data_IF_300390374434
#
_entry.id   IF_300390374434
#
_cell.length_a   1.000
_cell.length_b   1.000
_cell.length_c   1.000
_cell.angle_alpha   90.00
_cell.angle_beta   90.00
_cell.angle_gamma   90.00
#
_symmetry.space_group_name_H-M   'P 1'
#
loop_
_entity.id
_entity.type
_entity.pdbx_description
1 polymer ?
#
# COMPACT_ATOMS: atom_id res chain seq x y z
N UNK A 1 25.53 -3.59 -4.90
CA UNK A 1 24.67 -3.39 -6.12
C UNK A 1 23.62 -2.66 -5.07
N UNK A 2 23.32 -1.32 -5.51
CA UNK A 2 21.90 -0.70 -5.21
C UNK A 2 20.84 -1.72 -5.48
N UNK A 3 20.18 -2.48 -4.27
CA UNK A 3 18.83 -2.94 -4.74
C UNK A 3 17.96 -2.36 -5.94
N UNK A 4 17.72 -2.66 -7.03
CA UNK A 4 16.80 -1.98 -7.83
C UNK A 4 15.34 -1.69 -7.30
N UNK A 5 14.95 -0.75 -7.50
CA UNK A 5 13.71 0.65 -6.49
C UNK A 5 12.24 -0.71 -7.51
N UNK A 6 11.53 -1.66 -6.61
CA UNK A 6 10.80 -2.52 -7.80
C UNK A 6 9.55 -1.50 -8.80
N UNK A 7 9.56 -0.14 -7.39
CA UNK A 7 8.38 0.63 -8.27
C UNK A 7 9.26 1.18 -9.60
N UNK A 8 10.57 1.16 -9.96
CA UNK A 8 11.03 1.66 -11.15
C UNK A 8 10.98 0.68 -12.16
N UNK A 9 11.16 -0.71 -11.47
CA UNK A 9 11.34 -1.79 -12.11
C UNK A 9 9.43 -2.02 -12.93
N UNK A 10 8.68 -1.61 -12.32
CA UNK A 10 7.04 -1.64 -12.59
C UNK A 10 6.67 -0.75 -13.36
N UNK A 11 7.14 0.26 -13.29
CA UNK A 11 7.22 1.65 -14.36
C UNK A 11 7.96 0.92 -16.14
N UNK A 12 9.36 0.63 -15.72
CA UNK A 12 10.30 0.24 -17.06
C UNK A 12 9.01 -0.74 -17.64
N UNK A 13 8.51 -1.70 -16.90
CA UNK A 13 8.38 -3.00 -17.55
C UNK A 13 6.92 -2.48 -18.29
N UNK A 14 6.24 -1.80 -17.73
CA UNK A 14 4.44 -0.92 -18.25
C UNK A 14 4.89 -0.09 -18.96
N UNK A 15 6.21 0.14 -19.79
CA UNK A 15 6.31 1.26 -20.60
C UNK A 15 6.73 2.64 -20.42
N UNK A 16 6.39 3.23 -19.08
CA UNK A 16 6.37 4.16 -18.87
C UNK A 16 7.52 5.15 -18.34
N UNK A 17 7.89 6.09 -19.24
CA UNK A 17 9.33 6.74 -19.04
C UNK A 17 9.15 6.97 -17.59
N UNK A 18 10.46 6.84 -16.98
CA UNK A 18 11.02 7.38 -16.06
C UNK A 18 11.34 8.71 -16.14
N UNK A 19 10.45 9.62 -15.58
CA UNK A 19 10.63 11.25 -15.57
C UNK A 19 11.63 11.20 -13.98
N UNK A 20 12.19 12.60 -13.72
CA UNK A 20 12.50 12.89 -12.68
C UNK A 20 11.51 12.66 -11.66
N UNK A 21 10.44 13.24 -11.66
CA UNK A 21 9.04 13.53 -10.34
C UNK A 21 8.79 11.90 -10.06
N UNK A 22 8.43 11.14 -11.53
CA UNK A 22 9.07 9.44 -11.27
C UNK A 22 9.25 8.36 -10.17
N UNK A 23 10.45 8.99 -10.26
CA UNK A 23 11.78 8.68 -9.85
C UNK A 23 11.63 8.63 -8.59
N UNK A 24 11.55 10.04 -8.23
CA UNK A 24 11.33 10.88 -6.79
C UNK A 24 10.07 9.89 -6.05
N UNK A 25 9.18 10.05 -6.34
CA UNK A 25 7.78 9.56 -5.65
C UNK A 25 8.34 8.07 -5.69
N UNK A 26 8.99 7.29 -6.38
CA UNK A 26 9.37 6.01 -6.22
C UNK A 26 10.18 5.45 -5.22
N UNK A 27 11.28 6.32 -5.30
CA UNK A 27 12.31 6.91 -4.00
C UNK A 27 11.88 6.82 -2.63
N UNK A 28 10.61 7.97 -2.28
CA UNK A 28 10.06 8.17 -1.59
C UNK A 28 9.53 7.54 -0.33
N UNK A 29 8.23 6.55 -1.80
CA UNK A 29 8.03 5.02 -1.25
C UNK A 29 8.84 3.75 -0.79
N UNK A 30 9.44 3.54 -1.65
CA UNK A 30 10.60 2.67 -1.22
C UNK A 30 11.58 2.75 0.36
N UNK A 31 11.12 4.15 0.81
CA UNK A 31 12.15 4.29 2.20
C UNK A 31 10.81 4.28 3.08
N UNK A 32 9.64 4.25 2.95
CA UNK A 32 8.73 3.97 3.98
C UNK A 32 8.78 2.91 4.31
N UNK A 33 8.46 2.35 5.32
CA UNK A 33 8.06 1.35 6.19
C UNK A 33 6.14 0.78 6.60
N UNK A 34 5.77 0.05 5.88
CA UNK A 34 4.53 0.26 5.71
C UNK A 34 3.76 0.78 5.16
N UNK A 35 1.95 1.27 5.85
CA UNK A 35 1.27 2.04 4.97
C UNK A 35 2.10 3.63 5.00
N UNK A 36 1.95 4.65 4.29
CA UNK A 36 2.00 6.24 4.23
C UNK A 36 0.37 6.66 3.52
N UNK A 37 0.14 7.92 3.77
CA UNK A 37 -0.98 9.16 3.21
C UNK A 37 -0.38 9.83 2.12
N UNK A 38 -1.00 9.96 1.41
CA UNK A 38 -0.38 11.40 0.39
C UNK A 38 0.32 12.24 1.21
N UNK A 39 -0.46 12.81 2.48
CA UNK A 39 -0.28 14.03 3.16
C UNK A 39 1.09 13.44 3.70
N UNK A 40 1.54 12.59 4.41
CA UNK A 40 3.00 12.40 4.59
C UNK A 40 4.26 12.11 3.62
N UNK A 41 3.63 11.72 2.50
CA UNK A 41 4.69 11.52 1.46
C UNK A 41 4.78 13.11 0.96
N UNK A 42 3.72 13.86 1.06
CA UNK A 42 3.67 15.29 -0.10
C UNK A 42 4.65 15.97 1.25
N UNK A 43 4.53 16.16 2.34
CA UNK A 43 5.47 16.03 3.23
C UNK A 43 6.99 16.17 3.43
N UNK A 44 7.44 14.51 3.26
CA UNK A 44 8.76 14.12 2.94
C UNK A 44 8.68 14.64 1.51
N UNK A 45 8.65 15.09 0.26
CA UNK A 45 8.65 15.81 -0.51
C UNK A 45 9.48 16.64 -0.60
N UNK A 46 8.97 17.68 0.58
CA UNK A 46 8.81 18.86 0.46
C UNK A 46 9.81 19.42 1.89
N UNK A 47 10.01 18.12 2.79
CA UNK A 47 11.24 18.13 3.59
C UNK A 47 12.89 17.86 2.65
N UNK A 48 12.78 17.54 1.62
CA UNK A 48 13.86 17.22 0.64
C UNK A 48 13.82 17.81 -0.14
N UNK A 49 12.99 19.15 -0.20
CA UNK A 49 12.90 20.25 -1.17
C UNK A 49 13.14 19.74 -2.90
N UNK A 50 12.16 18.95 -3.24
CA UNK A 50 12.22 17.48 -4.49
C UNK A 50 11.33 18.72 -5.24
N UNK A 51 10.47 19.52 -5.36
CA UNK A 51 9.85 20.29 -6.04
C UNK A 51 8.50 19.42 -7.00
N UNK A 52 8.16 18.65 -6.15
CA UNK A 52 6.31 17.76 -6.62
C UNK A 52 5.35 18.32 -6.08
N UNK A 53 5.09 18.84 -7.17
CA UNK A 53 3.35 19.39 -7.03
C UNK A 53 2.37 18.16 -6.55
N UNK A 54 1.48 18.68 -5.47
CA UNK A 54 0.67 17.74 -5.76
C UNK A 54 -0.02 17.00 -6.30
N UNK A 55 -0.36 17.66 -7.29
CA UNK A 55 -1.26 17.40 -8.60
C UNK A 55 0.26 15.97 -9.26
N UNK A 56 1.07 16.25 -9.22
CA UNK A 56 2.42 15.37 -9.87
C UNK A 56 2.24 13.97 -8.76
N UNK A 57 2.50 14.09 -7.41
CA UNK A 57 2.56 13.11 -6.77
C UNK A 57 1.14 12.25 -6.76
N UNK A 58 0.34 12.73 -7.00
CA UNK A 58 -1.64 12.11 -6.88
C UNK A 58 -1.36 11.36 -8.43
N UNK A 59 -0.99 12.28 -9.73
CA UNK A 59 -1.01 11.17 -10.59
C UNK A 59 0.02 10.15 -10.97
N UNK A 60 1.34 10.38 -10.29
CA UNK A 60 2.45 9.18 -9.66
C UNK A 60 1.34 8.39 -8.91
N UNK A 61 0.88 8.42 -7.41
CA UNK A 61 0.07 7.49 -7.31
C UNK A 61 -0.92 6.32 -8.01
N UNK A 62 -1.62 7.33 -8.69
CA UNK A 62 -2.71 6.60 -9.84
C UNK A 62 -2.16 5.90 -10.29
N UNK A 63 -0.88 6.54 -11.03
CA UNK A 63 -0.15 5.66 -12.26
C UNK A 63 0.18 3.77 -11.65
N UNK A 64 0.64 4.40 -10.32
CA UNK A 64 1.24 2.89 -9.58
C UNK A 64 0.12 2.05 -8.57
N UNK A 65 -0.81 2.34 -8.86
CA UNK A 65 -2.25 2.24 -8.29
C UNK A 65 -2.32 1.15 -9.28
N UNK A 66 -2.44 1.82 -10.55
CA UNK A 66 -2.86 0.81 -11.71
C UNK A 66 -1.87 -0.06 -12.45
N UNK A 67 -1.00 0.31 -12.07
CA UNK A 67 0.11 -1.11 -12.53
C UNK A 67 0.26 -2.02 -11.54
N UNK A 68 -0.45 -2.25 -10.15
CA UNK A 68 -0.77 -2.65 -8.99
C UNK A 68 1.05 -3.07 -8.15
N UNK A 69 1.58 -1.81 -8.35
CA UNK A 69 2.51 -2.07 -7.20
C UNK A 69 2.71 -1.41 -6.10
N UNK A 70 1.31 -0.26 -6.55
CA UNK A 70 0.73 0.56 -5.09
C UNK A 70 -0.86 0.00 -4.57
N UNK A 71 -1.03 -0.10 -3.66
CA UNK A 71 -2.81 -0.20 -3.17
C UNK A 71 -3.42 0.83 -2.30
N UNK A 72 -4.04 1.01 -2.79
CA UNK A 72 -4.94 2.32 -1.90
C UNK A 72 -5.49 1.36 -0.64
N UNK A 73 -5.65 1.84 0.46
CA UNK A 73 -6.22 0.98 1.53
C UNK A 73 -7.03 2.32 2.48
N UNK A 74 -8.42 1.77 2.69
CA UNK A 74 -9.70 3.02 3.19
C UNK A 74 -8.64 2.67 4.70
N UNK A 75 -8.38 3.36 5.71
CA UNK A 75 -8.51 3.69 6.76
C UNK A 75 -9.83 3.62 7.39
N UNK A 76 -10.06 2.90 8.88
CA UNK A 76 -11.18 2.83 10.05
C UNK A 76 -11.44 4.36 9.89
N UNK A 77 -10.21 5.37 10.13
CA UNK A 77 -10.15 7.10 10.31
C UNK A 77 -11.20 7.57 9.25
N UNK A 78 -11.16 7.21 8.19
CA UNK A 78 -11.61 7.90 6.65
C UNK A 78 -11.39 8.14 5.73
N UNK A 79 -9.17 8.45 5.98
CA UNK A 79 -8.89 8.78 5.48
C UNK A 79 -8.24 7.52 4.38
N UNK A 80 -7.67 7.98 3.32
CA UNK A 80 -6.91 6.68 2.42
C UNK A 80 -5.42 6.84 2.50
N UNK A 81 -5.29 5.43 3.00
CA UNK A 81 -3.64 5.32 2.90
C UNK A 81 -2.98 4.50 1.50
N UNK A 82 -1.66 4.39 1.24
CA UNK A 82 -1.29 3.29 0.30
C UNK A 82 -0.09 2.42 1.01
N UNK A 83 0.03 1.29 0.37
CA UNK A 83 1.12 0.15 0.55
C UNK A 83 1.83 -0.23 -0.39
N UNK A 84 2.75 -0.15 -0.65
CA UNK A 84 3.77 -1.15 -1.37
C UNK A 84 2.87 -2.73 -1.52
N UNK A 85 3.11 -3.18 -3.10
CA UNK A 85 2.72 -4.60 -3.10
C UNK A 85 3.27 -5.02 -4.75
N UNK A 86 4.06 -6.36 -4.45
CA UNK A 86 4.37 -7.12 -5.16
C UNK A 86 3.93 -8.12 -5.65
N UNK A 87 2.33 -8.96 -5.08
CA UNK A 87 2.04 -10.00 -5.13
C UNK A 87 0.21 -9.34 -6.00
N UNK A 88 0.14 -10.44 -7.15
CA UNK A 88 -1.13 -10.36 -7.96
C UNK A 88 -2.19 -10.26 -6.92
N UNK A 89 -1.93 -11.21 -5.50
CA UNK A 89 -3.39 -11.50 -4.76
C UNK A 89 -2.70 -11.38 -3.65
N UNK A 90 -3.57 -10.86 -2.84
CA UNK A 90 -2.69 -11.24 -1.33
C UNK A 90 -3.96 -10.19 -0.49
N UNK A 91 -3.60 -9.96 0.67
CA UNK A 91 -4.48 -8.90 2.04
C UNK A 91 -3.36 -8.39 3.04
N UNK A 92 -4.07 -7.60 3.28
CA UNK A 92 -3.06 -6.77 4.15
C UNK A 92 -3.97 -6.48 5.64
N UNK A 93 -2.76 -6.72 6.71
CA UNK A 93 -2.86 -6.38 8.27
C UNK A 93 -2.06 -5.60 8.96
N UNK A 94 -3.16 -4.55 9.72
CA UNK A 94 -2.20 -3.02 9.43
C UNK A 94 -2.18 -2.60 10.87
N UNK A 95 -1.37 -2.29 11.34
CA UNK A 95 -0.93 -1.99 12.65
C UNK A 95 -1.46 -0.57 13.17
N UNK A 96 -2.66 -0.38 13.79
CA UNK A 96 -3.45 1.11 14.01
C UNK A 96 -2.71 1.76 14.66
N UNK A 97 -2.06 1.19 15.74
CA UNK A 97 -0.64 1.78 16.29
C UNK A 97 0.50 2.57 15.63
N UNK A 98 1.01 1.55 14.86
CA UNK A 98 2.41 2.14 14.65
C UNK A 98 2.26 2.07 13.04
N UNK A 99 1.57 2.18 12.30
CA UNK A 99 1.32 2.00 11.01
C UNK A 99 2.10 0.97 10.32
N UNK A 100 2.56 -0.37 10.67
CA UNK A 100 2.88 -1.50 9.83
C UNK A 100 2.38 -2.82 9.44
N UNK A 101 2.21 -2.26 8.09
CA UNK A 101 1.51 -3.08 7.63
C UNK A 101 2.54 -5.07 6.93
N UNK A 102 1.73 -5.76 7.14
CA UNK A 102 1.73 -7.28 7.05
C UNK A 102 1.60 -7.73 5.72
N UNK A 103 1.82 -8.06 4.50
CA UNK A 103 1.14 -8.84 3.71
C UNK A 103 0.59 -10.25 3.99
N UNK A 104 -0.54 -10.98 3.72
CA UNK A 104 -0.96 -12.55 3.90
C UNK A 104 -1.17 -12.66 3.03
N UNK A 105 -0.44 -13.66 2.16
CA UNK A 105 -0.32 -14.03 0.71
C UNK A 105 -1.25 -15.14 0.78
N UNK A 106 -1.84 -16.05 1.75
CA UNK A 106 -2.45 -16.78 1.40
C UNK A 106 -4.01 -16.70 1.53
N UNK A 107 -4.81 -16.54 0.86
CA UNK A 107 -6.20 -16.17 1.11
C UNK A 107 -7.26 -17.44 1.74
N UNK A 108 -7.32 -16.94 3.43
CA UNK A 108 -7.91 -17.52 3.83
C UNK A 108 -9.12 -17.40 4.18
N UNK A 109 -9.51 -16.89 3.09
CA UNK A 109 -11.06 -16.22 3.13
C UNK A 109 -12.03 -16.51 1.34
N UNK A 110 -11.27 -17.63 1.11
CA UNK A 110 -11.32 -17.71 -0.44
C UNK A 110 -12.79 -19.31 -0.40
N UNK A 111 -12.78 -20.04 0.78
CA UNK A 111 -13.67 -20.92 0.87
C UNK A 111 -15.19 -19.99 1.25
N UNK A 112 -14.97 -19.13 2.08
CA UNK A 112 -15.97 -17.83 2.83
C UNK A 112 -16.65 -17.59 0.97
N UNK A 113 -15.56 -16.58 0.21
CA UNK A 113 -15.94 -16.08 -1.00
C UNK A 113 -16.99 -16.95 -1.85
N UNK A 114 -16.58 -18.18 -1.64
CA UNK A 114 -16.98 -19.31 -2.68
C UNK A 114 -18.35 -19.63 -2.17
N UNK A 115 -18.50 -19.42 -0.96
CA UNK A 115 -19.74 -19.86 -0.58
C UNK A 115 -20.74 -18.53 -0.46
N UNK A 116 -19.97 -17.29 -0.44
CA UNK A 116 -21.35 -16.27 -0.75
C UNK A 116 -21.57 -15.74 -1.90
N UNK A 117 -20.63 -16.44 -3.31
CA UNK A 117 -20.92 -16.28 -4.41
C UNK A 117 -22.39 -17.66 -4.76
N UNK A 118 -22.22 -18.86 -4.02
CA UNK A 118 -22.84 -19.71 -4.25
C UNK A 118 -25.03 -19.50 -3.82
N UNK A 119 -24.31 -18.59 -2.77
CA UNK A 119 -25.97 -18.06 -1.77
C UNK A 119 -26.55 -17.05 -2.66
N UNK A 120 -25.81 -16.00 -3.22
CA UNK A 120 -26.11 -15.05 -3.75
C UNK A 120 -26.48 -15.14 -5.26
N UNK A 121 -25.88 -16.12 -5.71
CA UNK A 121 -25.93 -16.44 -7.07
C UNK A 121 -24.87 -15.78 -7.97
N UNK A 122 -23.97 -15.03 -7.50
CA UNK A 122 -23.25 -13.72 -7.76
C UNK A 122 -21.71 -14.74 -8.59
N UNK A 123 -21.46 -14.59 -9.72
CA UNK A 123 -19.95 -14.22 -10.09
C UNK A 123 -19.06 -13.25 -9.33
N UNK A 124 -17.99 -13.89 -8.52
CA UNK A 124 -17.24 -12.92 -7.63
C UNK A 124 -16.02 -12.83 -8.21
N UNK A 125 -15.51 -11.98 -9.27
CA UNK A 125 -14.39 -11.62 -9.68
C UNK A 125 -13.09 -11.46 -9.19
N UNK A 126 -13.53 -10.34 -8.34
CA UNK A 126 -12.14 -9.90 -7.19
C UNK A 126 -13.21 -9.50 -5.39
N UNK A 127 -12.00 -9.50 -4.73
CA UNK A 127 -12.33 -8.94 -3.38
C UNK A 127 -11.17 -8.19 -2.95
N UNK A 128 -11.95 -7.66 -2.06
CA UNK A 128 -10.35 -6.85 -0.66
C UNK A 128 -10.46 -7.08 0.19
N UNK A 129 -9.44 -7.46 1.09
CA UNK A 129 -10.00 -7.69 2.74
C UNK A 129 -8.72 -6.62 3.04
N UNK A 130 -8.53 -5.80 4.45
CA UNK A 130 -7.96 -5.26 5.12
C UNK A 130 -8.16 -5.76 6.85
N UNK A 131 -7.18 -5.99 7.16
CA UNK A 131 -7.30 -6.54 8.64
C UNK A 131 -6.68 -5.16 9.52
N UNK A 132 -7.22 -4.80 10.50
CA UNK A 132 -7.07 -3.70 11.36
C UNK A 132 -6.97 -4.42 13.27
N UNK A 133 -5.45 -3.88 13.37
CA UNK A 133 -5.23 -4.46 14.97
C UNK A 133 -4.06 -3.86 15.71
N UNK A 134 -3.73 -4.75 16.70
CA UNK A 134 -1.79 -4.31 16.87
C UNK A 134 -1.07 -5.28 16.48
N UNK A 135 -0.03 -5.45 15.93
CA UNK A 135 1.22 -5.81 15.79
C UNK A 135 1.88 -5.95 16.96
N UNK A 136 2.43 -7.84 17.50
CA UNK A 136 3.05 -8.22 18.90
C UNK A 136 3.73 -7.26 19.42
N UNK A 137 4.29 -6.41 19.23
CA UNK A 137 5.53 -5.03 19.52
C UNK A 137 4.31 -4.43 20.26
N UNK A 138 3.10 -3.80 19.81
CA UNK A 138 2.47 -2.62 20.37
C UNK A 138 1.24 -3.78 20.84
N UNK A 139 1.04 -4.76 21.24
CA UNK A 139 0.37 -5.22 22.01
C UNK A 139 1.29 -5.66 23.13
N UNK A 140 2.09 -6.06 23.06
CA UNK A 140 3.29 -6.02 24.17
C UNK A 140 3.43 -4.71 25.28
N UNK A 141 3.52 -3.71 24.33
CA UNK A 141 3.42 -2.30 25.05
C UNK A 141 2.41 -1.84 25.85
N UNK A 142 0.78 -2.70 25.68
CA UNK A 142 -0.01 -2.18 26.07
C UNK A 142 -0.43 -3.06 27.27
N UNK A 143 0.34 -4.56 27.19
CA UNK A 143 -0.16 -5.14 28.91
C UNK A 143 1.36 -4.51 29.83
N UNK A 144 2.11 -3.87 29.58
CA UNK A 144 3.43 -3.24 30.26
C UNK A 144 2.62 -2.06 30.78
N UNK A 145 2.05 -1.32 30.45
CA UNK A 145 1.37 0.14 31.10
C UNK A 145 -0.12 -0.76 31.82
N UNK A 146 -0.53 -1.48 31.60
CA UNK A 146 -1.90 -2.02 33.14
C UNK A 146 -1.21 -2.79 34.14
#
# INVERSE_FOLDING_TARGET
>A
MAASNPIVQALDAGGYRLTGPRRAVADLIAEHDGHFTAAELEAAARARRLGLSRATLFRALDLLTELGVVERLDLPSGEHAYVPCARAHHHHVICSRCGRATEVADCGVAEAVGEIARRSGYRIDTHRLELFGLCRHCQAKTTADA
#
